data_IF_192217907994
#
_entry.id   IF_192217907994
#
_cell.length_a   1.000
_cell.length_b   1.000
_cell.length_c   1.000
_cell.angle_alpha   90.00
_cell.angle_beta   90.00
_cell.angle_gamma   90.00
#
_symmetry.space_group_name_H-M   'P 1'
#
loop_
_entity.id
_entity.type
_entity.pdbx_description
1 polymer ?
#
# COMPACT_ATOMS: atom_id res chain seq x y z
N UNK A 1 -14.69 22.40 -21.85
CA UNK A 1 -14.26 21.16 -22.38
C UNK A 1 -12.93 21.52 -22.40
N UNK A 2 -12.39 20.68 -20.90
CA UNK A 2 -10.69 20.36 -20.90
C UNK A 2 -10.92 18.74 -21.57
N UNK A 3 -9.88 18.67 -22.49
CA UNK A 3 -9.53 17.10 -22.89
C UNK A 3 -8.92 16.11 -21.77
N UNK A 4 -9.60 15.03 -21.52
CA UNK A 4 -8.75 13.89 -20.95
C UNK A 4 -8.36 13.77 -21.82
N UNK A 5 -6.85 13.54 -21.37
CA UNK A 5 -5.74 12.51 -21.84
C UNK A 5 -6.05 11.51 -21.24
N UNK A 6 -6.77 10.49 -21.73
CA UNK A 6 -6.74 9.22 -21.08
C UNK A 6 -5.30 8.67 -21.44
N UNK A 7 -4.10 8.49 -20.15
CA UNK A 7 -3.01 7.76 -20.54
C UNK A 7 -2.93 6.78 -20.95
N UNK A 8 -3.63 6.06 -21.98
CA UNK A 8 -4.17 4.68 -22.53
C UNK A 8 -2.95 4.31 -23.39
N UNK A 9 -1.86 4.35 -23.26
CA UNK A 9 -0.66 4.95 -24.42
C UNK A 9 0.57 5.09 -23.94
N UNK A 10 1.17 4.14 -22.82
CA UNK A 10 2.01 4.65 -22.21
C UNK A 10 2.50 3.40 -21.74
N UNK A 11 3.62 2.40 -22.15
CA UNK A 11 3.88 1.36 -21.62
C UNK A 11 2.43 -0.19 -22.01
N UNK A 12 2.81 -0.97 -23.05
CA UNK A 12 2.62 -2.31 -23.16
C UNK A 12 3.39 -2.74 -21.97
N UNK A 13 3.29 -3.38 -21.00
CA UNK A 13 3.27 -3.91 -19.98
C UNK A 13 2.72 -5.38 -20.75
N UNK A 14 1.83 -5.77 -21.67
CA UNK A 14 1.83 -7.05 -22.13
C UNK A 14 2.61 -7.66 -22.32
N UNK A 15 2.66 -8.61 -21.78
CA UNK A 15 2.91 -9.97 -22.56
C UNK A 15 3.62 -10.57 -23.17
N UNK A 16 5.09 -10.22 -22.97
CA UNK A 16 5.79 -10.77 -24.29
C UNK A 16 6.15 -12.02 -23.92
N UNK A 17 5.92 -13.07 -24.31
CA UNK A 17 5.67 -14.58 -24.31
C UNK A 17 6.01 -15.54 -23.21
N UNK A 18 4.70 -16.20 -22.63
CA UNK A 18 4.45 -17.53 -21.62
C UNK A 18 5.49 -17.38 -20.40
N UNK A 19 6.07 -16.80 -19.62
CA UNK A 19 6.51 -17.14 -18.46
C UNK A 19 6.84 -15.38 -17.88
N UNK A 20 6.27 -14.62 -17.55
CA UNK A 20 5.58 -13.59 -16.70
C UNK A 20 5.08 -12.33 -17.03
N UNK A 21 4.11 -11.68 -16.39
CA UNK A 21 4.01 -10.40 -15.68
C UNK A 21 3.36 -10.92 -14.67
N UNK A 22 3.94 -11.46 -12.98
CA UNK A 22 3.67 -11.46 -12.55
C UNK A 22 3.06 -10.27 -11.45
N UNK A 23 2.80 -10.20 -9.87
CA UNK A 23 2.85 -9.20 -8.91
C UNK A 23 3.74 -7.99 -9.54
N UNK A 24 4.88 -8.01 -9.95
CA UNK A 24 6.23 -6.96 -9.88
C UNK A 24 5.47 -5.93 -10.89
N UNK A 25 5.08 -6.21 -11.83
CA UNK A 25 4.55 -5.51 -12.87
C UNK A 25 2.96 -4.95 -12.42
N UNK A 26 2.64 -5.36 -11.72
CA UNK A 26 1.04 -4.39 -11.28
C UNK A 26 1.64 -3.53 -9.97
N UNK A 27 2.68 -3.93 -9.61
CA UNK A 27 3.54 -2.49 -8.38
C UNK A 27 3.90 -1.97 -9.01
N UNK A 28 4.71 -1.95 -10.37
CA UNK A 28 5.39 -1.00 -10.83
C UNK A 28 4.46 -0.10 -11.47
N UNK A 29 3.19 -0.53 -12.17
CA UNK A 29 2.12 0.80 -12.43
C UNK A 29 1.93 1.36 -11.71
N UNK A 30 1.43 0.88 -10.21
CA UNK A 30 1.11 1.27 -8.94
C UNK A 30 1.78 2.82 -9.08
N UNK A 31 3.47 2.65 -8.85
CA UNK A 31 4.52 3.18 -8.49
C UNK A 31 4.73 4.41 -9.57
N UNK A 32 4.14 3.89 -10.96
CA UNK A 32 4.47 4.66 -12.02
C UNK A 32 3.33 6.25 -11.76
N UNK A 33 2.00 5.47 -11.64
CA UNK A 33 1.21 6.61 -11.48
C UNK A 33 1.22 7.78 -11.06
N UNK A 34 1.92 7.47 -9.60
CA UNK A 34 2.93 8.84 -8.70
C UNK A 34 3.78 9.23 -8.61
N UNK A 35 4.49 9.15 -9.88
CA UNK A 35 5.73 9.67 -10.44
C UNK A 35 5.76 10.80 -11.21
N UNK A 36 6.67 11.46 -10.86
CA UNK A 36 6.96 12.98 -11.94
C UNK A 36 7.28 12.73 -13.08
N UNK A 37 6.28 12.81 -14.60
CA UNK A 37 6.86 12.20 -15.94
C UNK A 37 8.45 12.27 -16.59
N UNK A 38 9.44 13.30 -15.72
CA UNK A 38 10.46 13.36 -15.83
C UNK A 38 11.47 11.90 -15.33
N UNK A 39 10.72 11.45 -14.12
CA UNK A 39 11.55 10.16 -13.60
C UNK A 39 11.04 9.15 -14.02
N UNK A 40 9.98 8.88 -14.32
CA UNK A 40 9.20 7.59 -14.87
C UNK A 40 10.02 6.67 -16.13
N UNK A 41 10.27 7.83 -17.25
CA UNK A 41 10.69 6.83 -18.43
C UNK A 41 12.33 6.12 -18.13
N UNK A 42 13.01 6.83 -17.48
CA UNK A 42 14.47 6.28 -17.24
C UNK A 42 13.81 4.65 -16.26
N UNK A 43 12.85 5.17 -15.30
CA UNK A 43 13.08 3.99 -14.24
C UNK A 43 11.80 2.44 -14.70
N UNK A 44 11.36 2.89 -15.24
CA UNK A 44 10.25 1.86 -16.31
C UNK A 44 11.18 1.29 -17.07
N UNK A 45 12.52 1.97 -17.69
CA UNK A 45 13.26 0.68 -18.25
C UNK A 45 14.11 -0.19 -17.49
N UNK A 46 14.74 0.74 -16.04
CA UNK A 46 15.57 0.09 -15.40
C UNK A 46 14.73 -1.39 -15.12
N UNK A 47 13.36 -1.13 -14.80
CA UNK A 47 12.49 -2.46 -14.10
C UNK A 47 12.63 -3.41 -14.91
N UNK A 48 12.03 -3.01 -16.20
CA UNK A 48 11.99 -3.84 -17.28
C UNK A 48 13.31 -4.69 -17.80
N UNK A 49 14.11 -4.09 -17.59
CA UNK A 49 15.85 -4.51 -17.81
C UNK A 49 16.15 -5.47 -16.56
N UNK A 50 15.62 -5.40 -15.53
CA UNK A 50 16.19 -6.38 -14.13
C UNK A 50 14.75 -7.39 -14.43
N UNK A 51 13.47 -7.34 -15.08
CA UNK A 51 12.56 -8.11 -15.09
C UNK A 51 12.79 -9.47 -16.04
N UNK A 52 13.88 -8.69 -17.23
CA UNK A 52 14.09 -9.37 -18.24
C UNK A 52 15.30 -10.39 -17.94
N UNK A 53 16.10 -9.85 -17.27
CA UNK A 53 17.24 -10.57 -16.70
C UNK A 53 16.95 -11.30 -15.81
N UNK A 54 15.54 -11.41 -14.93
CA UNK A 54 14.81 -12.20 -13.92
C UNK A 54 14.88 -13.32 -15.08
N UNK A 55 13.87 -13.22 -16.10
CA UNK A 55 13.23 -13.91 -16.75
C UNK A 55 14.74 -15.15 -17.63
N UNK A 56 15.29 -14.36 -17.96
CA UNK A 56 16.31 -15.15 -18.42
C UNK A 56 17.50 -16.04 -17.33
N UNK A 57 17.16 -16.15 -16.27
CA UNK A 57 17.92 -16.74 -15.20
C UNK A 57 17.41 -17.88 -13.95
N UNK A 58 15.72 -17.05 -14.51
CA UNK A 58 15.00 -17.67 -13.23
C UNK A 58 13.54 -18.10 -14.04
N UNK A 59 13.16 -19.34 -13.71
CA UNK A 59 11.32 -19.52 -14.02
C UNK A 59 10.52 -18.45 -13.55
N UNK A 60 10.96 -17.62 -12.24
CA UNK A 60 10.04 -16.52 -11.77
C UNK A 60 10.71 -15.92 -10.56
N UNK A 61 10.31 -14.56 -10.36
CA UNK A 61 11.29 -13.90 -9.57
C UNK A 61 11.06 -14.17 -8.65
N UNK A 62 12.21 -14.62 -7.89
CA UNK A 62 12.99 -15.32 -6.93
C UNK A 62 11.64 -14.41 -5.37
N UNK A 63 11.67 -15.21 -4.49
CA UNK A 63 10.67 -14.62 -3.40
C UNK A 63 11.40 -13.69 -2.50
N UNK A 64 12.81 -13.71 -2.27
CA UNK A 64 13.34 -13.28 -1.50
C UNK A 64 13.43 -11.27 -1.92
N UNK A 65 13.14 -11.09 -3.18
CA UNK A 65 13.10 -9.61 -3.71
C UNK A 65 11.99 -9.46 -2.82
N UNK A 66 10.60 -9.96 -2.27
CA UNK A 66 9.88 -9.31 -1.41
C UNK A 66 10.64 -9.21 -0.40
N UNK A 67 11.35 -10.09 0.58
CA UNK A 67 11.54 -9.48 1.54
C UNK A 67 12.67 -8.67 1.53
N UNK A 68 13.78 -8.56 0.71
CA UNK A 68 14.30 -7.50 0.41
C UNK A 68 13.84 -5.96 0.83
N UNK A 69 12.56 -5.80 -0.31
CA UNK A 69 12.00 -4.56 0.01
C UNK A 69 11.26 -4.42 0.71
N UNK A 70 10.03 -5.50 1.45
CA UNK A 70 9.88 -5.04 2.60
C UNK A 70 10.76 -4.53 3.54
N UNK A 71 11.68 -5.02 3.72
CA UNK A 71 12.88 -4.52 5.36
C UNK A 71 13.37 -3.44 4.57
N UNK A 72 13.87 -3.39 3.59
CA UNK A 72 14.29 -2.34 3.09
C UNK A 72 13.85 -1.37 3.16
N UNK A 73 13.01 -0.77 2.38
CA UNK A 73 11.97 0.04 1.75
C UNK A 73 10.34 0.46 2.47
N UNK A 74 9.52 -0.77 2.21
CA UNK A 74 8.42 -0.74 2.52
C UNK A 74 8.52 -0.40 4.27
N UNK A 75 8.83 -0.96 5.02
CA UNK A 75 8.70 -1.00 6.84
C UNK A 75 9.20 0.26 6.93
N UNK A 76 10.69 0.54 6.65
CA UNK A 76 10.84 2.27 7.39
C UNK A 76 9.94 3.21 6.16
N UNK A 77 9.54 3.29 5.59
CA UNK A 77 8.42 4.19 4.96
C UNK A 77 7.14 4.16 5.91
N UNK A 78 6.63 3.00 6.36
CA UNK A 78 5.63 2.88 7.09
C UNK A 78 5.90 2.88 8.82
N UNK A 79 6.96 2.69 8.75
CA UNK A 79 7.51 3.24 10.61
C UNK A 79 7.85 4.94 10.59
N UNK A 80 7.86 5.76 9.28
CA UNK A 80 7.98 7.33 9.00
C UNK A 80 6.26 7.63 9.10
N UNK A 81 5.21 7.01 8.47
CA UNK A 81 4.21 7.16 8.18
C UNK A 81 3.81 6.89 9.95
N UNK A 82 3.78 6.08 10.91
CA UNK A 82 3.68 6.03 12.13
C UNK A 82 4.18 7.55 12.66
N UNK A 83 5.46 8.02 12.42
CA UNK A 83 5.47 9.37 13.26
C UNK A 83 4.33 10.49 12.32
N UNK A 84 4.43 10.27 11.42
CA UNK A 84 3.44 11.35 10.74
C UNK A 84 2.10 11.62 11.11
N UNK A 85 1.03 10.39 12.23
CA UNK A 85 0.13 10.11 12.37
C UNK A 85 0.18 10.02 13.67
N UNK A 86 1.57 10.39 14.40
CA UNK A 86 2.06 10.71 16.27
C UNK A 86 1.64 9.26 16.98
N UNK A 87 2.01 7.95 16.02
CA UNK A 87 1.80 6.98 16.85
C UNK A 87 3.01 6.30 16.68
N UNK A 88 3.28 5.14 17.52
CA UNK A 88 4.38 4.12 17.53
C UNK A 88 4.81 3.08 15.99
N UNK A 89 5.75 3.18 15.88
CA UNK A 89 5.98 2.54 14.90
C UNK A 89 6.22 0.79 15.03
N UNK A 90 6.50 0.48 16.43
CA UNK A 90 6.81 -0.93 16.68
C UNK A 90 6.09 -1.76 16.35
N UNK A 91 5.20 -1.83 15.69
CA UNK A 91 4.09 -3.13 15.06
C UNK A 91 4.63 -3.17 13.34
N UNK A 92 5.36 -1.98 13.16
CA UNK A 92 5.63 -1.94 11.69
C UNK A 92 7.33 -2.00 11.58
N UNK A 93 7.86 -1.71 12.75
CA UNK A 93 9.04 -2.67 13.02
C UNK A 93 9.06 -4.21 13.34
N UNK A 94 8.27 -4.72 13.72
CA UNK A 94 8.16 -5.91 14.38
C UNK A 94 8.34 -6.91 13.07
N UNK A 95 7.73 -6.19 11.69
CA UNK A 95 6.99 -6.96 10.41
C UNK A 95 8.44 -6.45 9.58
N UNK A 96 9.10 -5.77 10.21
CA UNK A 96 10.15 -5.64 9.35
C UNK A 96 11.55 -6.75 9.34
N UNK A 97 11.34 -6.63 11.43
CA UNK A 97 12.33 -7.91 11.75
C UNK A 97 11.72 -9.16 11.25
N UNK A 98 10.75 -9.57 10.92
CA UNK A 98 10.27 -11.56 10.12
C UNK A 98 11.04 -11.01 8.84
N UNK A 99 10.84 -10.25 8.25
CA UNK A 99 11.31 -10.21 7.18
C UNK A 99 12.84 -10.09 7.02
N UNK A 100 13.56 -9.67 7.68
CA UNK A 100 14.99 -9.78 8.04
C UNK A 100 15.45 -11.25 8.17
N UNK A 101 14.54 -11.96 9.60
CA UNK A 101 14.94 -13.25 9.71
C UNK A 101 14.32 -14.61 8.48
N UNK A 102 13.77 -14.21 7.74
CA UNK A 102 13.48 -15.03 6.20
C UNK A 102 14.55 -14.85 5.46
N UNK A 103 15.10 -13.31 5.47
CA UNK A 103 16.08 -13.04 4.49
C UNK A 103 17.72 -13.70 4.69
N UNK A 104 17.64 -13.94 6.35
CA UNK A 104 18.57 -14.82 7.26
C UNK A 104 18.49 -16.54 6.38
N UNK A 105 17.27 -17.04 6.07
CA UNK A 105 16.95 -18.00 6.26
C UNK A 105 15.82 -18.59 7.00
N UNK A 106 15.44 -18.09 7.73
CA UNK A 106 14.82 -18.67 9.23
C UNK A 106 13.44 -18.96 8.69
N UNK A 107 12.75 -20.14 8.94
CA UNK A 107 11.58 -20.42 8.38
C UNK A 107 10.58 -19.91 10.14
N UNK A 108 10.06 -18.85 9.25
CA UNK A 108 9.36 -18.47 10.56
C UNK A 108 7.70 -18.74 9.95
N UNK A 109 7.26 -19.40 11.19
CA UNK A 109 5.74 -19.86 11.34
C UNK A 109 4.77 -18.98 10.32
N UNK A 110 3.65 -19.13 9.81
CA UNK A 110 2.48 -18.84 9.64
C UNK A 110 2.08 -17.92 10.51
N UNK A 111 1.80 -18.46 11.91
CA UNK A 111 0.75 -18.23 13.19
C UNK A 111 2.01 -16.30 13.16
N UNK A 112 3.04 -16.92 13.22
CA UNK A 112 4.07 -15.94 13.78
C UNK A 112 4.02 -13.92 13.22
N UNK A 113 3.66 -14.69 12.11
CA UNK A 113 3.71 -13.85 10.25
C UNK A 113 2.16 -13.30 10.48
N UNK A 114 1.32 -14.13 10.81
CA UNK A 114 -0.30 -13.24 11.49
C UNK A 114 -0.80 -12.52 12.08
N UNK A 115 -0.12 -12.86 13.47
CA UNK A 115 -0.19 -12.36 14.27
C UNK A 115 0.83 -11.14 14.76
N UNK A 116 2.13 -11.01 14.17
CA UNK A 116 2.56 -9.41 13.37
C UNK A 116 2.54 -8.81 12.46
N UNK A 117 1.48 -9.56 11.24
CA UNK A 117 1.22 -8.39 10.36
C UNK A 117 -0.18 -7.89 10.81
N UNK A 118 -0.96 -8.37 11.70
CA UNK A 118 -2.49 -8.06 11.82
C UNK A 118 -2.20 -6.50 12.07
N UNK A 119 -1.96 -6.55 13.51
CA UNK A 119 -1.57 -5.11 14.14
C UNK A 119 -1.32 -4.05 13.25
N UNK A 120 -0.24 -4.08 12.54
CA UNK A 120 0.47 -3.55 11.31
C UNK A 120 -0.03 -3.12 10.74
N UNK A 121 -1.64 -3.96 9.72
CA UNK A 121 -2.06 -3.75 8.84
C UNK A 121 -3.38 -3.05 9.49
N UNK A 122 -3.80 -3.46 10.70
CA UNK A 122 -4.76 -2.65 10.89
C UNK A 122 -4.15 -0.91 10.94
N UNK A 123 -3.06 -1.00 11.70
CA UNK A 123 -2.79 0.81 11.20
C UNK A 123 -2.39 1.18 10.09
N UNK A 124 -1.98 0.78 9.07
CA UNK A 124 -2.02 0.67 7.51
C UNK A 124 -3.31 1.35 7.14
N UNK A 125 -4.38 0.13 7.30
CA UNK A 125 -5.80 0.61 6.47
C UNK A 125 -6.19 1.98 7.20
N UNK A 126 -6.06 2.18 8.52
CA UNK A 126 -7.21 2.96 9.46
C UNK A 126 -6.38 4.28 9.00
N UNK A 127 -4.93 4.54 8.33
CA UNK A 127 -4.12 5.74 8.24
C UNK A 127 -4.45 5.91 6.87
N UNK A 128 -4.49 4.53 5.95
CA UNK A 128 -4.67 5.63 4.02
C UNK A 128 -5.87 5.37 3.71
N UNK A 129 -7.17 4.82 4.52
CA UNK A 129 -8.64 4.97 4.01
C UNK A 129 -9.12 6.10 4.89
N UNK A 130 -9.46 7.55 4.43
CA UNK A 130 -9.16 8.66 5.89
C UNK A 130 -10.50 8.42 6.06
N UNK A 131 -10.51 8.21 7.47
CA UNK A 131 -11.95 8.27 8.27
C UNK A 131 -12.02 10.02 7.99
N UNK A 132 -11.01 11.10 7.93
CA UNK A 132 -11.41 12.70 7.63
C UNK A 132 -12.14 12.74 6.63
N UNK A 133 -11.90 11.97 5.20
CA UNK A 133 -12.63 12.35 4.09
C UNK A 133 -13.82 11.65 4.56
N UNK A 134 -14.32 10.50 4.84
CA UNK A 134 -15.60 10.03 4.95
C UNK A 134 -16.28 10.86 6.38
N UNK A 135 -15.43 11.10 7.37
CA UNK A 135 -15.87 12.39 8.53
C UNK A 135 -16.55 13.57 7.56
N UNK A 136 -16.01 14.28 6.96
CA UNK A 136 -16.07 15.40 6.37
C UNK A 136 -17.42 15.53 5.40
N UNK A 137 -17.36 14.44 4.80
CA UNK A 137 -18.50 14.17 3.68
C UNK A 137 -19.81 14.07 4.45
N UNK A 138 -19.64 13.40 5.41
CA UNK A 138 -20.80 12.74 6.34
C UNK A 138 -21.20 13.97 7.00
N UNK A 139 -20.17 14.38 7.75
CA UNK A 139 -20.25 16.14 8.46
C UNK A 139 -21.16 17.16 7.16
N UNK A 140 -20.69 17.65 6.31
CA UNK A 140 -21.40 18.16 5.74
C UNK A 140 -22.69 17.76 4.92
N UNK A 141 -22.75 16.43 4.61
CA UNK A 141 -24.07 16.08 3.84
C UNK A 141 -25.51 16.45 5.32
N UNK A 142 -24.87 15.82 6.81
CA UNK A 142 -25.82 16.06 7.40
C UNK A 142 -25.82 17.58 8.41
N UNK A 143 -24.97 18.45 8.15
CA UNK A 143 -25.15 19.85 8.25
C UNK A 143 -26.24 20.39 7.66
N UNK A 144 -26.05 20.32 6.03
CA UNK A 144 -26.62 20.50 4.87
C UNK A 144 -28.93 20.02 5.26
N UNK A 145 -28.12 18.82 5.53
CA UNK A 145 -29.67 18.06 6.01
C UNK A 145 -30.54 18.79 6.98
N UNK A 146 -29.73 18.98 7.90
CA UNK A 146 -30.06 19.65 9.04
C UNK A 146 -30.29 21.53 9.25
N UNK A 147 -29.78 22.02 8.12
CA UNK A 147 -29.82 23.13 7.34
C UNK A 147 -31.67 23.14 6.51
N UNK A 148 -31.51 22.14 6.09
CA UNK A 148 -32.98 21.97 5.23
C UNK A 148 -34.00 21.79 5.71
N UNK A 149 -34.10 21.62 7.44
CA UNK A 149 -34.84 21.37 8.14
C UNK A 149 -35.24 22.48 9.13
N UNK A 150 -34.26 23.41 9.20
CA UNK A 150 -34.69 24.92 9.46
C UNK A 150 -34.03 24.93 10.83
N UNK A 151 -32.70 24.48 11.22
CA UNK A 151 -32.09 24.08 12.22
C UNK A 151 -31.28 25.22 11.66
N UNK A 152 -30.84 26.22 13.04
CA UNK A 152 -29.98 27.31 13.03
C UNK A 152 -28.81 26.46 12.34
N UNK A 153 -27.94 27.59 12.05
CA UNK A 153 -26.21 27.38 11.38
C UNK A 153 -25.51 26.35 12.61
N UNK A 154 -25.35 26.75 13.92
CA UNK A 154 -25.02 26.10 14.96
C UNK A 154 -25.57 24.96 15.40
N UNK A 155 -26.66 24.62 15.33
CA UNK A 155 -27.46 23.23 15.58
C UNK A 155 -26.97 22.41 14.43
N UNK A 156 -27.05 23.34 13.22
CA UNK A 156 -26.81 22.27 11.72
C UNK A 156 -25.35 21.89 12.08
N UNK A 157 -24.32 22.59 12.51
CA UNK A 157 -23.31 21.99 12.66
C UNK A 157 -22.90 21.21 13.41
N UNK A 158 -23.13 21.14 14.80
CA UNK A 158 -23.41 20.40 15.84
C UNK A 158 -23.85 18.60 15.23
N UNK A 159 -25.25 19.28 14.88
CA UNK A 159 -25.83 18.12 13.96
C UNK A 159 -24.57 16.83 13.32
N UNK A 160 -23.73 18.06 12.45
CA UNK A 160 -23.44 17.57 11.14
C UNK A 160 -22.20 16.53 11.78
N UNK A 161 -21.40 17.31 12.56
CA UNK A 161 -20.12 16.47 13.58
C UNK A 161 -20.57 15.59 14.38
N UNK A 162 -21.60 15.43 14.95
CA UNK A 162 -22.34 14.09 15.93
C UNK A 162 -22.45 12.98 15.08
N UNK A 163 -23.47 13.10 13.68
CA UNK A 163 -23.61 12.29 12.94
C UNK A 163 -22.47 11.66 11.88
N UNK A 164 -21.54 12.14 11.61
CA UNK A 164 -20.35 12.08 11.06
C UNK A 164 -19.63 10.92 12.21
N UNK A 165 -19.53 11.45 13.00
CA UNK A 165 -18.59 11.19 14.19
C UNK A 165 -19.20 9.21 14.53
N UNK A 166 -20.64 9.30 14.71
CA UNK A 166 -21.29 7.71 14.98
C UNK A 166 -21.12 7.17 13.87
N UNK A 167 -21.67 7.44 12.67
CA UNK A 167 -21.38 6.86 11.20
C UNK A 167 -20.12 6.69 11.03
N UNK A 168 -18.96 7.30 10.92
CA UNK A 168 -17.66 7.13 10.52
C UNK A 168 -16.64 6.48 11.27
N UNK A 169 -16.44 6.48 12.35
CA UNK A 169 -15.77 5.71 13.23
C UNK A 169 -15.89 4.56 13.14
N UNK A 170 -17.47 4.30 14.02
CA UNK A 170 -17.31 2.73 13.86
C UNK A 170 -17.37 2.03 12.43
N UNK A 171 -17.84 2.74 11.36
CA UNK A 171 -17.43 1.66 10.13
C UNK A 171 -16.07 2.18 9.73
N UNK A 172 -15.23 3.24 9.86
CA UNK A 172 -13.88 2.67 9.75
C UNK A 172 -13.07 1.95 10.48
N UNK A 173 -13.20 1.95 11.45
CA UNK A 173 -12.51 1.01 12.89
C UNK A 173 -12.86 -0.46 12.60
N UNK A 174 -14.12 -1.30 12.32
CA UNK A 174 -14.31 -2.48 11.57
C UNK A 174 -14.22 -2.48 9.74
N UNK A 175 -14.07 -1.49 8.86
CA UNK A 175 -12.99 -1.95 8.09
C UNK A 175 -12.22 -1.96 8.39
N UNK A 176 -10.91 -1.63 8.76
CA UNK A 176 -9.67 -1.37 9.09
C UNK A 176 -9.12 -2.67 9.62
N UNK A 177 -10.11 -3.53 10.57
CA UNK A 177 -10.30 -4.42 11.50
C UNK A 177 -10.48 -5.82 10.06
N UNK A 178 -11.47 -5.79 9.34
CA UNK A 178 -11.57 -6.82 8.73
C UNK A 178 -10.86 -7.07 7.35
N UNK A 179 -9.94 -5.82 6.99
CA UNK A 179 -8.86 -5.88 6.01
C UNK A 179 -7.91 -6.32 6.66
N UNK A 180 -7.51 -5.94 7.87
CA UNK A 180 -6.16 -6.03 8.54
C UNK A 180 -6.32 -7.73 8.87
N UNK A 181 -7.20 -8.41 9.11
CA UNK A 181 -7.62 -9.82 9.41
C UNK A 181 -7.40 -10.83 8.08
N UNK A 182 -8.49 -10.43 7.31
CA UNK A 182 -8.56 -11.13 5.51
C UNK A 182 -6.96 -11.03 5.06
N UNK A 183 -6.03 -9.62 5.19
CA UNK A 183 -4.65 -9.76 4.42
C UNK A 183 -3.49 -10.21 5.38
N UNK A 184 -3.71 -10.26 6.69
CA UNK A 184 -3.26 -10.73 7.55
C UNK A 184 -3.22 -11.98 7.13
N UNK A 185 -3.87 -13.21 7.76
CA UNK A 185 -4.11 -14.15 7.00
C UNK A 185 -3.64 -14.82 5.73
N UNK A 186 -3.58 -14.08 4.64
CA UNK A 186 -3.75 -14.31 3.25
C UNK A 186 -1.41 -13.76 2.87
N UNK A 187 -1.48 -12.70 3.42
CA UNK A 187 0.57 -12.30 3.38
C UNK A 187 0.68 -13.49 4.14
N UNK A 188 0.50 -14.04 5.41
CA UNK A 188 1.05 -14.17 6.42
C UNK A 188 1.55 -16.10 5.73
N UNK A 189 0.54 -16.50 5.07
CA UNK A 189 0.87 -18.34 4.51
C UNK A 189 1.70 -17.88 3.34
N UNK A 190 1.34 -16.74 2.70
CA UNK A 190 2.62 -16.81 1.32
C UNK A 190 4.07 -16.37 1.66
N UNK A 191 3.92 -15.40 2.81
CA UNK A 191 5.47 -15.52 3.94
C UNK A 191 6.31 -16.10 4.07
N UNK A 192 5.34 -17.54 5.03
CA UNK A 192 5.62 -18.51 5.66
C UNK A 192 6.25 -19.82 4.54
N UNK A 193 5.16 -20.24 3.56
CA UNK A 193 5.56 -20.91 2.72
C UNK A 193 6.79 -19.81 1.36
N UNK A 194 7.28 -18.87 1.63
CA UNK A 194 8.08 -18.37 0.46
C UNK A 194 7.23 -18.18 -1.06
N UNK A 195 5.78 -18.70 -1.09
CA UNK A 195 4.93 -18.96 -2.19
C UNK A 195 4.63 -17.41 -3.10
N UNK A 196 5.05 -17.05 -3.94
CA UNK A 196 5.19 -15.97 -4.94
C UNK A 196 3.92 -16.00 -5.85
N UNK A 197 3.03 -17.24 -6.07
CA UNK A 197 1.84 -17.12 -6.23
C UNK A 197 0.69 -16.69 -5.49
N UNK A 198 0.96 -17.03 -4.12
CA UNK A 198 0.21 -16.79 -3.26
C UNK A 198 -0.09 -15.56 -2.75
N UNK A 199 1.65 -14.97 -2.73
CA UNK A 199 1.77 -13.47 -2.22
C UNK A 199 1.07 -12.81 -3.67
N UNK A 200 1.26 -12.96 -5.35
CA UNK A 200 0.35 -12.30 -6.17
C UNK A 200 -1.16 -12.43 -6.18
N UNK A 201 -1.57 -13.09 -5.39
CA UNK A 201 -2.93 -13.61 -4.93
C UNK A 201 -3.21 -12.69 -3.70
N UNK A 202 -2.64 -12.28 -3.17
CA UNK A 202 -2.59 -11.14 -1.61
C UNK A 202 -2.70 -9.52 -2.62
N UNK A 203 -3.04 -9.42 -3.77
CA UNK A 203 -2.94 -8.30 -4.43
C UNK A 203 -2.41 -7.31 -4.13
N UNK A 204 -0.96 -7.93 -4.10
CA UNK A 204 0.48 -6.48 -3.46
C UNK A 204 0.03 -5.25 -4.06
N UNK A 205 0.04 -4.80 -5.26
CA UNK A 205 -0.53 -3.09 -6.03
C UNK A 205 -1.39 -2.71 -4.88
N UNK A 206 -2.45 -3.55 -4.41
CA UNK A 206 -3.47 -2.53 -4.12
C UNK A 206 -2.87 -2.64 -2.27
N UNK A 207 -2.05 -3.25 -1.85
CA UNK A 207 -1.10 -3.06 -0.81
C UNK A 207 0.00 -1.74 -0.54
N UNK A 208 0.57 -1.74 -1.65
CA UNK A 208 1.52 -0.95 -1.88
C UNK A 208 0.47 0.62 -1.98
N UNK A 209 -0.42 0.80 -2.63
CA UNK A 209 -1.54 2.12 -2.91
C UNK A 209 -1.75 1.85 -0.69
N UNK A 210 -2.20 1.31 -0.11
CA UNK A 210 -2.68 1.44 1.22
C UNK A 210 -1.15 2.32 1.90
N UNK A 211 -0.27 1.13 1.65
CA UNK A 211 0.81 2.03 2.46
C UNK A 211 1.75 3.52 1.65
N UNK A 212 1.30 3.97 0.42
CA UNK A 212 1.05 4.82 -0.05
C UNK A 212 0.62 6.42 0.38
N UNK A 213 -0.86 5.75 0.78
CA UNK A 213 -1.92 6.69 1.21
C UNK A 213 -1.76 6.78 2.58
N UNK A 214 -1.56 5.93 3.36
CA UNK A 214 -0.86 6.04 4.77
C UNK A 214 0.22 6.89 5.00
N UNK A 215 1.73 6.56 4.16
CA UNK A 215 2.72 7.84 4.14
C UNK A 215 2.35 9.17 4.04
N UNK A 216 1.74 9.31 2.78
CA UNK A 216 1.11 10.45 2.67
C UNK A 216 0.37 11.24 3.19
N UNK A 217 -0.60 10.77 3.77
CA UNK A 217 -2.23 11.25 4.74
C UNK A 217 -2.40 12.28 4.13
N UNK A 218 -2.61 12.35 3.24
CA UNK A 218 -3.47 13.33 2.30
C UNK A 218 -2.20 14.46 1.09
N UNK A 219 -0.92 14.45 1.78
CA UNK A 219 -0.12 15.56 1.28
C UNK A 219 0.33 14.43 -0.47
N UNK A 220 -0.20 15.04 -1.24
CA UNK A 220 0.82 14.86 -2.44
C UNK A 220 1.82 14.99 -2.67
N UNK A 221 2.90 16.03 -2.21
CA UNK A 221 4.23 15.84 -1.95
C UNK A 221 4.91 14.42 -1.50
N UNK A 222 4.38 14.19 -0.47
CA UNK A 222 5.16 12.83 0.54
C UNK A 222 4.64 11.40 -0.19
N UNK A 223 3.34 11.98 -1.15
CA UNK A 223 2.89 10.63 -2.13
C UNK A 223 3.83 10.60 -3.04
N UNK A 224 4.36 11.49 -4.10
CA UNK A 224 5.37 11.50 -4.68
C UNK A 224 6.54 11.13 -4.31
N UNK A 225 7.57 11.54 -3.07
CA UNK A 225 8.51 10.89 -2.37
C UNK A 225 8.25 9.38 -2.39
N UNK A 226 7.46 8.66 -1.57
CA UNK A 226 6.77 7.76 -0.98
C UNK A 226 6.82 6.83 -2.16
N UNK A 227 6.38 7.32 -3.73
CA UNK A 227 6.53 6.55 -4.82
C UNK A 227 7.63 6.07 -5.20
N UNK A 228 8.50 7.58 -5.30
CA UNK A 228 10.37 7.03 -5.72
C UNK A 228 10.66 6.29 -4.90
N UNK A 229 10.68 6.28 -3.09
CA UNK A 229 11.14 5.73 -2.90
C UNK A 229 11.10 4.39 -3.16
N UNK A 230 9.85 4.23 -3.08
CA UNK A 230 9.44 2.21 -2.77
C UNK A 230 10.07 1.75 -4.53
N UNK A 231 9.93 2.64 -5.42
CA UNK A 231 10.40 2.09 -6.83
C UNK A 231 11.62 1.76 -6.76
N UNK A 232 12.66 3.00 -6.30
CA UNK A 232 13.70 2.59 -5.87
C UNK A 232 14.10 1.35 -5.58
N UNK A 233 13.66 0.95 -4.11
CA UNK A 233 13.30 -0.27 -3.41
C UNK A 233 12.94 -1.50 -4.08
N UNK A 234 12.27 -1.59 -4.73
CA UNK A 234 11.88 -2.50 -5.73
C UNK A 234 13.30 -2.83 -6.51
N UNK A 235 13.93 -1.92 -7.37
CA UNK A 235 14.66 -2.27 -8.14
C UNK A 235 15.86 -2.58 -7.66
N UNK A 236 16.30 -1.93 -6.94
CA UNK A 236 17.12 -2.84 -5.75
C UNK A 236 17.26 -4.16 -5.22
N UNK A 237 15.94 -4.56 -4.75
CA UNK A 237 15.83 -5.93 -4.54
C UNK A 237 15.44 -6.68 -5.35
N UNK A 238 15.16 -6.16 -6.98
CA UNK A 238 15.33 -7.11 -8.23
C UNK A 238 16.90 -7.45 -8.41
N UNK A 239 17.70 -5.99 -8.38
CA UNK A 239 19.07 -6.10 -8.56
C UNK A 239 20.02 -7.12 -7.64
N UNK A 240 19.38 -6.97 -6.16
CA UNK A 240 20.05 -8.39 -5.46
C UNK A 240 20.24 -9.31 -5.76
N UNK A 241 19.15 -10.14 -6.49
CA UNK A 241 18.86 -11.88 -6.72
C UNK A 241 19.26 -11.83 -8.17
N UNK A 242 19.39 -10.87 -9.27
CA UNK A 242 19.81 -10.66 -10.42
C UNK A 242 21.21 -11.26 -10.66
#
# INVERSE_FOLDING_TARGET
MTAERTWAGAFPLTDVTGALPGWPVQVAAVLLEGMAPADTGQWARQVQDQLARMAARHRQVPFTVVHHWHSGDVGPLLAEAAGHHGEDPAAQHAVTALHDRALAGEAVPEEVWRATLEPALRQVYRWAYAYQDAYTTASDAARAFALSRGYDEAEATAYGESYAQLNTEANARVHAEANASANAAAAAAAFAGADPAGYAACVPYAHVRACLRAYAGGDGRRHRDGCVRLAGGLVRGLTRVA
#
